data_IF_289142284742
#
_entry.id   IF_289142284742
#
_cell.length_a   1.000
_cell.length_b   1.000
_cell.length_c   1.000
_cell.angle_alpha   90.00
_cell.angle_beta   90.00
_cell.angle_gamma   90.00
#
_symmetry.space_group_name_H-M   'P 1'
#
loop_
_entity.id
_entity.type
_entity.pdbx_description
1 polymer ?
#
# COMPACT_ATOMS: atom_id res chain seq x y z
N UNK A 1 2.44 -6.23 -12.17
CA UNK A 1 3.28 -4.77 -12.22
C UNK A 1 2.45 -3.72 -12.54
N UNK A 2 1.89 -3.64 -14.42
CA UNK A 2 1.00 -2.96 -14.67
C UNK A 2 -0.14 -2.21 -14.17
N UNK A 3 -0.83 -3.53 -13.80
CA UNK A 3 -2.40 -3.30 -12.68
C UNK A 3 -2.07 -2.14 -11.94
N UNK A 4 -0.77 -2.51 -10.74
CA UNK A 4 -0.07 -0.98 -10.01
C UNK A 4 0.29 0.00 -10.19
N UNK A 5 0.82 0.14 -11.83
CA UNK A 5 1.25 1.16 -12.00
C UNK A 5 -0.05 2.28 -12.61
N UNK A 6 -0.92 1.60 -13.73
CA UNK A 6 -2.43 1.93 -13.53
C UNK A 6 -2.92 2.50 -12.47
N UNK A 7 -2.67 1.83 -10.94
CA UNK A 7 -3.65 2.27 -10.22
C UNK A 7 -3.16 3.47 -9.38
N UNK A 8 -2.13 3.54 -9.70
CA UNK A 8 -0.89 5.06 -8.71
C UNK A 8 -1.32 5.74 -9.66
N UNK A 9 -1.63 5.64 -11.06
CA UNK A 9 -1.64 7.38 -11.82
C UNK A 9 -3.23 8.03 -12.06
N UNK A 10 -3.05 8.98 -11.56
CA UNK A 10 -3.93 9.89 -10.98
C UNK A 10 -5.39 10.02 -11.97
N UNK A 11 -5.23 9.87 -12.96
CA UNK A 11 -6.32 10.02 -14.08
C UNK A 11 -6.54 8.91 -14.58
N UNK A 12 -6.56 8.08 -13.76
CA UNK A 12 -7.39 6.50 -14.62
C UNK A 12 -8.81 6.64 -14.24
N UNK A 13 -9.60 6.22 -14.89
CA UNK A 13 -11.25 6.19 -14.46
C UNK A 13 -11.56 5.16 -13.48
N UNK A 14 -10.68 4.57 -12.50
CA UNK A 14 -11.21 3.79 -11.48
C UNK A 14 -11.20 4.24 -10.16
N UNK A 15 -10.86 5.48 -10.24
CA UNK A 15 -11.05 6.19 -8.95
C UNK A 15 -11.91 7.31 -8.87
N UNK A 16 -13.15 7.39 -8.00
CA UNK A 16 -13.84 8.40 -7.87
C UNK A 16 -14.05 8.78 -6.52
N UNK A 17 -14.24 9.95 -6.41
CA UNK A 17 -14.13 10.99 -5.19
C UNK A 17 -15.59 10.55 -4.43
N UNK A 18 -15.35 10.49 -2.61
CA UNK A 18 -16.11 9.91 -2.32
C UNK A 18 -17.28 10.91 -1.87
N UNK A 19 -18.87 10.58 -1.78
CA UNK A 19 -19.45 11.68 -1.70
C UNK A 19 -19.67 12.47 -0.69
N UNK A 20 -18.80 12.11 0.74
CA UNK A 20 -19.09 12.35 1.96
C UNK A 20 -17.85 12.91 2.54
N UNK A 21 -16.60 12.75 1.86
CA UNK A 21 -15.12 14.05 2.28
C UNK A 21 -14.68 14.23 0.77
N UNK A 22 -13.69 15.10 1.44
CA UNK A 22 -13.33 16.32 0.46
C UNK A 22 -11.94 15.53 -0.19
N UNK A 23 -11.48 14.86 0.90
CA UNK A 23 -10.26 14.12 0.38
C UNK A 23 -9.76 13.10 -0.11
N UNK A 24 -9.21 12.11 -1.14
CA UNK A 24 -8.93 11.46 -1.27
C UNK A 24 -9.61 10.84 -2.36
N UNK A 25 -9.87 9.18 -2.99
CA UNK A 25 -10.17 8.67 -3.54
C UNK A 25 -10.52 7.17 -3.39
N UNK A 26 -12.23 6.79 -3.72
CA UNK A 26 -12.15 5.40 -3.38
C UNK A 26 -12.19 4.91 -5.13
N UNK A 27 -12.00 3.19 -5.20
CA UNK A 27 -11.97 2.54 -6.18
C UNK A 27 -13.32 2.34 -7.05
N UNK A 28 -13.45 3.01 -8.07
CA UNK A 28 -14.79 2.01 -8.81
C UNK A 28 -14.77 0.73 -9.04
N UNK A 29 -15.61 0.01 -8.04
CA UNK A 29 -15.12 -1.91 -8.48
C UNK A 29 -15.16 -1.90 -9.87
N UNK A 30 -16.17 -1.96 -10.31
CA UNK A 30 -17.05 -1.92 -11.42
C UNK A 30 -16.18 -1.78 -13.08
N UNK A 31 -15.75 -0.27 -13.28
CA UNK A 31 -14.77 -0.12 -13.80
C UNK A 31 -13.24 -0.39 -13.50
N UNK A 32 -12.94 -0.85 -12.87
CA UNK A 32 -11.44 -1.71 -12.15
C UNK A 32 -11.90 -2.98 -12.99
N UNK A 33 -13.13 -3.67 -12.44
CA UNK A 33 -12.91 -5.54 -12.83
C UNK A 33 -12.94 -5.54 -14.61
N UNK A 34 -14.12 -4.72 -15.22
CA UNK A 34 -13.50 -4.36 -16.59
C UNK A 34 -12.72 -4.50 -17.45
N UNK A 35 -11.23 -3.73 -16.67
CA UNK A 35 -9.94 -3.46 -17.43
C UNK A 35 -9.13 -4.62 -17.05
N UNK A 36 -9.64 -4.90 -15.57
CA UNK A 36 -8.82 -5.58 -14.47
C UNK A 36 -9.07 -7.05 -14.43
N UNK A 37 -9.64 -8.16 -15.33
CA UNK A 37 -10.26 -9.53 -14.93
C UNK A 37 -9.79 -9.97 -14.01
N UNK A 38 -10.61 -10.22 -13.39
CA UNK A 38 -10.24 -11.07 -11.93
C UNK A 38 -10.01 -12.92 -12.33
N UNK A 39 -8.91 -13.32 -12.45
CA UNK A 39 -8.48 -14.54 -12.02
C UNK A 39 -9.09 -14.90 -11.01
N UNK A 40 -10.36 -15.19 -10.33
CA UNK A 40 -11.40 -15.33 -9.41
C UNK A 40 -10.71 -16.33 -8.25
N UNK A 41 -9.64 -15.90 -7.48
CA UNK A 41 -8.85 -16.77 -6.39
C UNK A 41 -9.24 -16.32 -5.03
N UNK A 42 -10.02 -15.08 -5.07
CA UNK A 42 -10.11 -14.37 -3.50
C UNK A 42 -12.01 -14.23 -3.48
N UNK A 43 -12.67 -15.01 -4.00
CA UNK A 43 -13.90 -14.86 -3.87
C UNK A 43 -14.28 -15.52 -1.91
N UNK A 44 -15.07 -14.85 -1.42
CA UNK A 44 -15.41 -16.03 0.02
C UNK A 44 -16.08 -15.07 0.77
N UNK A 45 -16.46 -15.76 2.19
CA UNK A 45 -17.37 -14.85 3.04
C UNK A 45 -16.56 -14.21 4.28
N UNK A 46 -15.27 -14.40 3.84
CA UNK A 46 -14.55 -14.19 4.97
C UNK A 46 -13.21 -12.69 4.17
N UNK A 47 -13.60 -12.33 2.68
CA UNK A 47 -12.74 -11.62 2.11
C UNK A 47 -13.16 -10.20 2.26
N UNK A 48 -12.96 -9.21 2.77
CA UNK A 48 -13.06 -7.74 2.87
C UNK A 48 -12.26 -7.16 1.29
N UNK A 49 -12.93 -6.05 0.94
CA UNK A 49 -12.06 -5.41 -0.30
C UNK A 49 -12.37 -3.91 0.52
N UNK A 50 -11.22 -3.47 0.57
CA UNK A 50 -10.71 -2.02 1.11
C UNK A 50 -10.13 -1.06 0.14
N UNK A 51 -10.27 -0.19 -0.34
CA UNK A 51 -9.53 0.77 -1.39
C UNK A 51 -9.28 2.18 -0.95
N UNK A 52 -8.42 3.04 -0.82
CA UNK A 52 -7.86 4.47 -0.44
C UNK A 52 -7.00 4.98 -1.68
N UNK A 53 -7.01 6.01 -2.30
CA UNK A 53 -5.92 7.00 -3.07
C UNK A 53 -6.09 7.93 -2.05
N UNK A 54 -4.73 8.84 -2.14
CA UNK A 54 -4.68 9.92 -1.78
C UNK A 54 -3.11 10.47 -2.53
N UNK A 55 -3.06 11.70 -2.72
CA UNK A 55 -2.11 12.44 -3.38
C UNK A 55 -1.58 13.78 -2.48
N UNK A 56 -0.09 14.16 -2.31
CA UNK A 56 0.20 15.11 -1.50
C UNK A 56 1.89 15.46 -1.99
N UNK A 57 1.99 16.60 -1.91
CA UNK A 57 3.33 16.92 -1.48
C UNK A 57 4.10 16.50 -0.08
N UNK A 58 5.59 15.95 -0.47
CA UNK A 58 5.81 15.56 0.83
C UNK A 58 7.66 16.35 0.94
N UNK A 59 8.08 16.88 2.16
CA UNK A 59 9.46 17.36 1.59
C UNK A 59 10.46 16.19 1.75
N UNK A 60 10.24 15.11 1.73
CA UNK A 60 11.51 13.79 1.93
C UNK A 60 11.76 13.23 0.78
N UNK A 61 12.87 12.61 0.30
CA UNK A 61 12.90 12.72 -0.68
C UNK A 61 12.72 11.28 -0.87
N UNK A 62 12.18 10.63 -2.22
CA UNK A 62 11.75 9.22 -2.73
C UNK A 62 12.30 8.25 -2.13
N UNK A 63 13.63 8.14 -2.79
CA UNK A 63 14.35 7.28 -1.77
C UNK A 63 14.60 7.25 -0.27
N UNK A 64 14.81 7.80 0.42
CA UNK A 64 14.42 8.08 1.60
C UNK A 64 13.13 8.28 2.41
N UNK A 65 11.95 7.99 1.75
CA UNK A 65 10.65 7.74 1.72
C UNK A 65 10.23 6.23 1.84
N UNK A 66 10.83 5.82 0.86
CA UNK A 66 10.93 3.93 0.71
C UNK A 66 11.80 3.37 1.32
N UNK A 67 12.79 4.04 1.85
CA UNK A 67 13.96 3.72 2.91
C UNK A 67 13.19 3.27 4.37
N UNK A 68 12.24 4.38 4.47
CA UNK A 68 11.06 4.33 5.59
C UNK A 68 10.14 3.40 5.79
N UNK A 69 9.70 3.01 4.25
CA UNK A 69 8.50 2.10 3.76
C UNK A 69 9.08 0.41 4.30
N UNK A 70 10.29 0.39 4.06
CA UNK A 70 11.19 -0.49 3.99
C UNK A 70 11.55 -1.37 5.41
N UNK A 71 11.60 -0.31 6.32
CA UNK A 71 12.60 -0.61 7.44
C UNK A 71 11.37 -0.16 8.75
N UNK A 72 10.80 -1.83 9.62
CA UNK A 72 9.92 -1.84 10.44
C UNK A 72 10.35 -0.43 11.40
N UNK A 73 11.40 -0.29 12.31
CA UNK A 73 12.09 -0.08 12.85
C UNK A 73 11.13 1.91 12.62
N UNK A 74 11.67 1.74 11.60
CA UNK A 74 11.37 3.55 10.76
C UNK A 74 9.79 3.55 10.80
N UNK A 75 9.40 2.77 10.02
CA UNK A 75 7.50 2.80 9.63
C UNK A 75 7.33 2.98 11.10
N UNK A 76 7.15 2.38 11.85
CA UNK A 76 6.60 2.71 13.23
C UNK A 76 6.66 3.96 13.95
N UNK A 77 7.99 4.39 13.86
CA UNK A 77 8.39 5.62 14.35
C UNK A 77 8.03 6.93 13.52
N UNK A 78 7.58 6.29 12.68
CA UNK A 78 6.88 7.49 11.43
C UNK A 78 5.47 7.34 11.42
N UNK A 79 4.49 6.21 11.49
CA UNK A 79 3.38 6.45 11.93
C UNK A 79 2.95 5.87 13.47
N UNK A 80 2.99 6.43 14.32
CA UNK A 80 2.96 5.78 15.28
C UNK A 80 1.56 5.65 16.03
N UNK A 81 0.39 6.64 15.42
CA UNK A 81 -1.06 6.97 15.35
C UNK A 81 -1.44 5.93 14.06
N UNK A 82 -0.85 4.83 13.96
CA UNK A 82 -1.44 4.31 13.23
C UNK A 82 -1.07 2.60 13.34
N UNK A 83 0.24 2.60 13.03
CA UNK A 83 0.91 1.32 13.31
C UNK A 83 1.58 1.13 14.47
N UNK A 84 1.47 0.45 15.35
CA UNK A 84 1.21 -0.34 16.57
C UNK A 84 2.62 -0.98 16.77
N UNK A 85 3.00 -2.07 16.22
CA UNK A 85 4.19 -2.51 15.59
C UNK A 85 3.85 -3.69 14.47
N UNK A 86 5.46 -2.99 14.12
CA UNK A 86 5.72 -3.58 12.83
C UNK A 86 7.29 -4.62 13.21
N UNK A 87 7.43 -5.59 12.23
CA UNK A 87 8.18 -6.61 12.55
C UNK A 87 8.64 -7.18 10.97
N UNK A 88 9.97 -7.05 10.00
CA UNK A 88 9.95 -7.95 9.55
C UNK A 88 10.61 -9.53 9.68
N UNK A 89 9.76 -9.94 9.43
CA UNK A 89 9.63 -11.85 9.76
C UNK A 89 10.67 -12.89 8.65
N UNK A 90 10.42 -12.10 7.69
CA UNK A 90 11.49 -12.48 6.87
C UNK A 90 11.82 -11.82 5.69
N UNK A 91 13.28 -12.10 4.91
CA UNK A 91 13.84 -11.04 3.78
C UNK A 91 14.10 -12.70 3.07
N UNK A 92 13.34 -11.97 1.86
CA UNK A 92 13.47 -13.25 0.61
C UNK A 92 14.47 -12.89 -0.54
N UNK A 93 14.43 -11.66 -0.52
CA UNK A 93 15.53 -10.82 -1.58
C UNK A 93 15.64 -9.61 -0.89
N UNK A 94 17.25 -9.55 -1.21
CA UNK A 94 18.13 -7.99 -0.30
C UNK A 94 18.31 -7.68 -1.90
N UNK A 95 18.26 -6.42 -1.83
CA UNK A 95 18.24 -4.99 -2.65
C UNK A 95 19.84 -4.69 -2.87
N UNK A 96 20.37 -4.62 -4.43
CA UNK A 96 21.55 -4.52 -4.53
C UNK A 96 21.85 -3.08 -4.00
N UNK A 97 23.19 -2.97 -3.27
CA UNK A 97 23.90 -2.03 -2.59
C UNK A 97 23.43 -0.61 -3.41
N UNK A 98 22.60 0.07 -2.40
CA UNK A 98 22.06 1.44 -2.61
C UNK A 98 20.45 1.69 -2.97
N UNK A 99 20.68 0.38 -4.05
CA UNK A 99 19.53 0.61 -4.80
C UNK A 99 18.03 -0.49 -3.95
N UNK A 100 16.88 0.09 -3.90
CA UNK A 100 16.06 -0.92 -2.88
C UNK A 100 15.46 -1.78 -3.75
N UNK A 101 15.58 -1.46 -5.16
CA UNK A 101 14.72 -2.32 -6.10
C UNK A 101 15.28 -3.57 -6.37
N UNK A 102 13.98 -4.65 -6.09
CA UNK A 102 13.86 -5.75 -6.20
C UNK A 102 13.85 -6.17 -4.37
N UNK A 103 13.50 -5.49 -3.37
CA UNK A 103 13.53 -6.00 -2.22
C UNK A 103 12.03 -6.76 -2.18
N UNK A 104 12.77 -8.18 -1.25
CA UNK A 104 11.48 -8.73 -1.23
C UNK A 104 11.24 -8.81 0.45
N UNK A 105 10.27 -9.03 1.24
CA UNK A 105 9.91 -8.82 2.69
C UNK A 105 8.65 -9.80 3.35
N UNK A 106 8.56 -10.44 4.63
CA UNK A 106 7.83 -10.59 4.78
C UNK A 106 7.64 -9.88 5.82
N UNK A 107 6.09 -9.06 6.03
CA UNK A 107 6.56 -8.28 7.69
C UNK A 107 5.00 -8.88 8.08
N UNK A 108 4.97 -8.74 9.28
CA UNK A 108 3.83 -8.62 10.14
C UNK A 108 3.81 -7.64 10.84
N UNK A 109 2.58 -6.73 10.72
CA UNK A 109 1.99 -5.64 11.48
C UNK A 109 0.58 -5.45 12.12
N UNK A 110 0.63 -4.58 13.16
CA UNK A 110 -0.48 -4.58 13.67
C UNK A 110 -0.86 -2.93 13.56
N UNK A 111 -2.10 -3.12 13.06
CA UNK A 111 -2.09 -1.12 12.57
C UNK A 111 -4.04 -0.99 13.58
N UNK A 112 -3.64 0.04 14.34
CA UNK A 112 -5.05 0.67 15.01
C UNK A 112 -5.77 1.52 14.20
N UNK A 113 -6.95 1.83 13.88
CA UNK A 113 -7.89 3.00 14.17
C UNK A 113 -7.96 4.52 14.92
N UNK A 114 -7.84 5.55 14.62
CA UNK A 114 -8.18 5.94 15.87
C UNK A 114 -9.72 6.22 16.30
N UNK A 115 -10.33 5.18 16.18
CA UNK A 115 -11.65 4.99 17.05
C UNK A 115 -11.39 3.34 17.88
N UNK A 116 -12.03 4.27 18.69
CA UNK A 116 -12.40 3.40 20.53
C UNK A 116 -13.13 1.95 19.93
N UNK A 117 -13.80 2.18 19.06
CA UNK A 117 -14.86 1.11 18.27
C UNK A 117 -14.26 -0.06 17.66
N UNK A 118 -13.49 0.22 16.94
CA UNK A 118 -12.67 -0.73 15.92
C UNK A 118 -10.78 -1.25 16.82
N UNK A 119 -10.84 -2.67 17.06
CA UNK A 119 -9.96 -3.03 17.66
C UNK A 119 -8.88 -3.03 16.47
N UNK A 120 -7.47 -3.23 16.94
CA UNK A 120 -6.04 -3.11 16.22
C UNK A 120 -6.51 -4.34 15.23
N UNK A 121 -6.20 -4.52 14.20
CA UNK A 121 -5.87 -5.57 12.84
C UNK A 121 -4.51 -5.97 12.49
N UNK A 122 -4.17 -7.08 13.18
CA UNK A 122 -3.06 -7.91 12.39
C UNK A 122 -3.09 -8.65 11.34
N UNK A 123 -1.92 -7.93 10.16
CA UNK A 123 -1.64 -7.98 8.75
C UNK A 123 -0.51 -9.14 8.94
N UNK A 124 -0.32 -9.77 8.05
CA UNK A 124 0.72 -10.84 7.16
C UNK A 124 0.98 -10.08 5.98
N UNK A 125 2.03 -9.19 5.60
CA UNK A 125 2.13 -8.70 4.66
C UNK A 125 3.18 -8.62 4.09
N UNK A 126 3.22 -9.34 1.99
CA UNK A 126 4.19 -8.97 1.47
C UNK A 126 4.19 -7.47 0.92
N UNK A 127 6.29 -7.20 1.52
CA UNK A 127 6.29 -5.93 0.84
C UNK A 127 7.13 -6.01 -0.52
N UNK A 128 6.96 -5.36 -1.45
CA UNK A 128 7.85 -5.32 -2.57
C UNK A 128 8.28 -4.32 -3.11
N UNK A 129 9.64 -3.80 -3.79
CA UNK A 129 10.07 -2.39 -3.96
C UNK A 129 10.26 -2.41 -5.49
N UNK A 130 9.90 -1.95 -6.25
CA UNK A 130 9.97 -2.10 -7.52
C UNK A 130 10.68 -0.72 -8.06
N UNK A 131 12.04 -0.69 -8.68
CA UNK A 131 11.77 1.09 -9.43
C UNK A 131 11.16 1.05 -10.63
N UNK A 132 10.15 2.24 -10.89
CA UNK A 132 9.22 1.95 -12.31
C UNK A 132 9.91 2.99 -13.20
N UNK A 133 10.58 3.18 -14.39
CA UNK A 133 10.36 4.09 -15.55
C UNK A 133 9.66 5.08 -15.48
N UNK A 134 9.87 6.12 -16.00
CA UNK A 134 9.24 7.45 -15.69
C UNK A 134 8.11 7.15 -17.07
N UNK A 135 8.49 6.59 -18.24
CA UNK A 135 7.90 6.38 -19.49
C UNK A 135 6.91 5.45 -19.42
N UNK A 136 6.60 4.43 -18.38
CA UNK A 136 5.53 3.72 -18.42
C UNK A 136 4.35 4.11 -18.40
#
# INVERSE_FOLDING_TARGET
MDELVRLVRVNEPFWGKPSNSQDGYTLHRESYEQVFLKNNHFKGAYVCEESSKYSGLVKISGIELVGIFLDSIKWTNLFPTIVTKAETIKVFEISSRGSRDGALLLVNEEMHILSPLVRPREFNIIRYCKKVDPEV
#
